data_IF_153265237804
#
_entry.id   IF_153265237804
#
_cell.length_a   1.000
_cell.length_b   1.000
_cell.length_c   1.000
_cell.angle_alpha   90.00
_cell.angle_beta   90.00
_cell.angle_gamma   90.00
#
_symmetry.space_group_name_H-M   'P 1'
#
loop_
_entity.id
_entity.type
_entity.pdbx_description
1 polymer ?
#
# COMPACT_ATOMS: atom_id res chain seq x y z
N UNK A 1 -0.50 -18.12 3.81
CA UNK A 1 -1.59 -17.30 3.09
C UNK A 1 -1.05 -15.76 3.55
N UNK A 2 -0.61 -15.17 3.98
CA UNK A 2 -0.03 -13.91 4.30
C UNK A 2 -0.09 -12.74 3.76
N UNK A 3 -0.54 -11.85 4.33
CA UNK A 3 -0.37 -10.27 4.00
C UNK A 3 0.62 -9.98 3.09
N UNK A 4 0.32 -10.78 1.88
CA UNK A 4 1.03 -10.37 0.58
C UNK A 4 0.18 -9.72 -0.89
N UNK A 5 0.94 -8.41 -1.35
CA UNK A 5 0.67 -7.73 -2.44
C UNK A 5 0.80 -9.06 -3.53
N UNK A 6 -0.93 -9.18 -3.92
CA UNK A 6 -0.87 -9.81 -5.43
C UNK A 6 -0.30 -9.16 -6.82
N UNK A 7 0.58 -8.30 -6.90
CA UNK A 7 1.03 -7.65 -7.65
C UNK A 7 2.38 -7.65 -7.75
N UNK A 8 3.23 -7.51 -6.24
CA UNK A 8 4.56 -6.99 -6.38
C UNK A 8 5.03 -8.48 -5.30
N UNK A 9 4.20 -9.19 -5.02
CA UNK A 9 4.47 -10.15 -3.99
C UNK A 9 5.01 -9.46 -2.25
N UNK A 10 5.39 -8.07 -2.30
CA UNK A 10 5.34 -7.67 -1.17
C UNK A 10 4.68 -8.73 -0.24
N UNK A 11 5.83 -8.98 1.18
CA UNK A 11 5.36 -9.37 2.42
C UNK A 11 5.31 -8.94 3.33
N UNK A 12 4.86 -9.10 4.80
CA UNK A 12 5.28 -8.97 5.79
C UNK A 12 6.72 -9.27 6.55
N UNK A 13 7.86 -8.08 6.39
CA UNK A 13 9.22 -8.63 6.91
C UNK A 13 9.45 -8.17 8.53
N UNK A 14 10.40 -9.60 8.80
CA UNK A 14 10.86 -9.32 10.20
C UNK A 14 11.87 -8.09 10.38
N UNK A 15 11.74 -7.63 11.77
CA UNK A 15 13.21 -7.11 11.99
C UNK A 15 13.36 -6.44 13.86
N UNK A 16 14.11 -5.64 13.87
CA UNK A 16 13.67 -5.53 15.52
C UNK A 16 13.47 -4.09 15.59
N UNK A 17 12.95 -3.92 17.02
CA UNK A 17 12.67 -2.49 17.28
C UNK A 17 13.75 -2.13 18.31
N UNK A 18 14.77 -1.16 17.84
CA UNK A 18 15.72 -0.67 18.87
C UNK A 18 15.42 0.29 19.39
N UNK A 19 15.27 0.29 21.09
CA UNK A 19 15.10 1.78 21.85
C UNK A 19 16.22 1.85 22.00
N UNK A 20 16.82 3.40 22.22
CA UNK A 20 17.74 4.21 22.49
C UNK A 20 17.98 5.38 23.19
N UNK A 21 18.44 5.46 24.17
CA UNK A 21 18.42 6.36 25.23
C UNK A 21 19.79 7.59 25.34
N UNK A 22 19.92 8.87 26.02
CA UNK A 22 21.23 9.55 25.29
C UNK A 22 21.20 10.04 24.30
N UNK A 23 21.69 11.88 24.33
CA UNK A 23 22.17 12.23 22.85
C UNK A 23 22.96 11.65 22.67
N UNK A 24 22.71 11.90 20.94
CA UNK A 24 24.05 11.45 20.17
C UNK A 24 25.65 12.27 20.21
N UNK A 25 26.67 11.88 19.52
CA UNK A 25 27.84 12.43 20.30
C UNK A 25 28.00 13.89 19.46
N UNK A 26 27.61 13.66 18.17
CA UNK A 26 27.93 14.62 17.30
C UNK A 26 26.67 15.72 17.84
N UNK A 27 25.54 15.69 18.71
CA UNK A 27 24.92 16.54 19.25
C UNK A 27 25.52 17.18 20.83
N UNK A 28 26.80 17.30 20.64
CA UNK A 28 27.35 17.12 22.34
C UNK A 28 27.28 16.52 23.54
N UNK A 29 26.62 15.13 23.22
CA UNK A 29 26.21 14.70 24.29
C UNK A 29 27.04 13.63 24.43
N UNK A 30 26.91 12.65 25.67
CA UNK A 30 28.10 11.59 25.82
C UNK A 30 28.00 10.19 24.79
N UNK A 31 26.74 10.44 24.31
CA UNK A 31 26.30 9.18 23.27
C UNK A 31 24.86 8.04 23.95
N UNK A 32 24.63 8.05 22.46
CA UNK A 32 23.24 7.32 22.93
C UNK A 32 23.87 6.06 22.75
N UNK A 33 22.75 4.86 24.01
CA UNK A 33 22.94 3.79 24.41
C UNK A 33 21.89 2.99 24.30
N UNK A 34 21.81 1.66 23.68
CA UNK A 34 20.71 0.80 23.42
C UNK A 34 20.22 0.25 24.61
N UNK A 35 18.85 0.10 25.01
CA UNK A 35 18.26 0.05 25.95
C UNK A 35 17.40 -1.15 26.43
N UNK A 36 16.93 -1.51 24.77
CA UNK A 36 16.56 -2.46 24.41
C UNK A 36 16.57 -3.27 23.33
N UNK A 37 16.47 -4.51 22.49
CA UNK A 37 15.69 -5.02 21.03
C UNK A 37 14.77 -5.94 21.06
N UNK A 38 14.26 -5.83 20.67
CA UNK A 38 12.26 -6.51 20.44
C UNK A 38 12.51 -6.51 19.13
N UNK A 39 11.17 -7.84 19.18
CA UNK A 39 11.15 -8.37 17.32
C UNK A 39 10.12 -7.43 17.27
N UNK A 40 9.86 -7.28 16.34
CA UNK A 40 9.02 -6.68 15.51
C UNK A 40 8.11 -7.06 13.54
N UNK A 41 6.98 -6.95 13.16
CA UNK A 41 6.50 -7.21 12.06
C UNK A 41 6.59 -5.84 11.07
N UNK A 42 7.18 -5.90 10.23
CA UNK A 42 6.91 -5.06 9.09
C UNK A 42 5.81 -5.12 8.30
N UNK A 43 4.59 -5.00 8.39
CA UNK A 43 3.73 -5.04 7.34
C UNK A 43 3.76 -3.84 6.27
N UNK A 44 3.38 -4.67 4.99
CA UNK A 44 3.20 -3.57 3.81
C UNK A 44 1.79 -3.11 4.12
N UNK A 45 2.15 -1.55 3.64
CA UNK A 45 0.18 -1.05 3.58
C UNK A 45 -0.45 -1.73 2.22
N UNK A 46 -1.59 -3.02 2.74
CA UNK A 46 -2.26 -3.30 1.65
C UNK A 46 -3.20 -2.74 1.96
N UNK A 47 -4.09 -2.80 0.58
CA UNK A 47 -5.51 -2.05 0.45
C UNK A 47 -6.21 -2.85 -0.39
N UNK A 48 -7.73 -3.07 0.36
CA UNK A 48 -7.96 -4.11 -0.47
C UNK A 48 -9.08 -2.86 -1.61
N UNK A 49 -8.55 -4.11 -3.02
CA UNK A 49 -9.20 -2.44 -4.00
C UNK A 49 -10.09 -3.55 -4.93
N UNK A 50 -11.34 -2.61 -5.56
CA UNK A 50 -11.60 -3.15 -6.63
C UNK A 50 -10.59 -3.01 -7.83
N UNK A 51 -10.13 -3.96 -8.88
CA UNK A 51 -9.32 -3.65 -9.87
C UNK A 51 -10.43 -4.09 -10.97
N UNK A 52 -10.00 -2.73 -12.75
CA UNK A 52 -10.50 -3.58 -13.59
C UNK A 52 -9.28 -3.99 -14.46
N UNK A 53 -10.11 -5.27 -14.90
CA UNK A 53 -9.41 -6.33 -15.61
C UNK A 53 -9.19 -6.13 -17.21
N UNK A 54 -8.54 -6.32 -18.16
CA UNK A 54 -8.18 -5.99 -19.66
C UNK A 54 -9.67 -6.75 -20.07
N UNK A 55 -10.39 -7.76 -19.64
CA UNK A 55 -10.96 -8.18 -20.37
C UNK A 55 -12.61 -7.78 -19.88
N UNK A 56 -12.30 -6.49 -19.20
CA UNK A 56 -13.91 -5.83 -18.92
C UNK A 56 -14.54 -6.59 -17.26
N UNK A 57 -13.86 -7.41 -16.99
CA UNK A 57 -14.27 -8.04 -15.53
C UNK A 57 -13.65 -7.09 -14.35
N UNK A 58 -14.32 -7.36 -13.14
CA UNK A 58 -13.55 -6.40 -11.97
C UNK A 58 -13.67 -7.76 -10.89
N UNK A 59 -12.19 -7.63 -10.26
CA UNK A 59 -11.56 -8.23 -9.35
C UNK A 59 -11.18 -7.42 -7.85
N UNK A 60 -11.40 -8.17 -6.99
CA UNK A 60 -11.35 -7.84 -5.64
C UNK A 60 -9.82 -7.96 -5.37
N UNK A 61 -8.62 -7.37 -5.24
CA UNK A 61 -7.59 -7.69 -4.75
C UNK A 61 -6.75 -6.99 -3.89
N UNK A 62 -5.98 -7.74 -3.27
CA UNK A 62 -4.90 -7.07 -2.02
C UNK A 62 -3.88 -6.19 -3.00
N UNK A 63 -3.75 -5.05 -2.62
CA UNK A 63 -3.24 -4.36 -3.31
C UNK A 63 -2.06 -3.66 -2.48
N UNK A 64 -0.46 -3.56 -2.81
CA UNK A 64 0.36 -2.35 -1.87
C UNK A 64 -0.41 -0.84 -2.52
N UNK A 65 -0.27 -0.10 -1.38
CA UNK A 65 0.00 1.59 -1.88
C UNK A 65 0.46 1.55 -2.60
N UNK A 66 2.24 1.66 -3.14
CA UNK A 66 2.88 1.84 -3.88
C UNK A 66 2.75 1.43 -4.78
N UNK A 67 1.89 0.02 -5.39
CA UNK A 67 1.39 -0.45 -6.83
C UNK A 67 0.21 0.59 -6.99
N UNK A 68 -0.55 1.34 -6.39
CA UNK A 68 -1.72 2.01 -6.47
C UNK A 68 -1.11 2.97 -7.07
N UNK A 69 -0.26 3.85 -6.08
CA UNK A 69 0.47 5.27 -6.98
C UNK A 69 1.39 5.15 -7.59
N UNK A 70 1.69 3.75 -8.10
CA UNK A 70 3.06 3.30 -9.52
C UNK A 70 1.70 3.35 -11.06
N UNK A 71 0.58 3.07 -11.14
CA UNK A 71 -0.57 3.19 -11.83
C UNK A 71 -0.59 1.44 -12.23
N UNK A 72 0.62 0.85 -11.78
CA UNK A 72 0.51 -0.93 -11.87
C UNK A 72 -0.69 -1.21 -11.74
N UNK A 73 -1.92 -0.43 -11.25
CA UNK A 73 -3.42 -1.44 -11.09
C UNK A 73 -4.25 -0.20 -11.28
N UNK A 74 -5.40 -0.40 -11.79
CA UNK A 74 -6.42 0.50 -12.54
C UNK A 74 -7.57 0.43 -11.77
N UNK A 75 -7.78 1.51 -10.66
CA UNK A 75 -9.23 0.88 -9.94
C UNK A 75 -10.53 1.13 -10.70
N UNK A 76 -11.47 -0.18 -10.56
CA UNK A 76 -12.66 0.09 -11.29
C UNK A 76 -13.26 1.11 -10.72
N UNK A 77 -13.88 2.36 -12.22
CA UNK A 77 -14.47 3.63 -11.81
C UNK A 77 -16.09 2.63 -11.24
N UNK A 78 -16.57 3.72 -10.13
CA UNK A 78 -17.44 3.31 -9.51
C UNK A 78 -18.56 4.37 -10.51
N UNK A 79 -19.80 4.10 -11.02
CA UNK A 79 -20.25 4.80 -12.32
C UNK A 79 -21.40 4.98 -10.83
N UNK A 80 -22.31 6.47 -11.12
CA UNK A 80 -23.65 6.46 -10.57
C UNK A 80 -24.46 5.39 -11.18
N UNK A 81 -25.95 4.87 -10.27
CA UNK A 81 -26.79 4.45 -10.69
C UNK A 81 -27.19 5.54 -11.62
N UNK A 82 -27.78 5.19 -12.79
CA UNK A 82 -28.65 5.77 -13.98
C UNK A 82 -27.67 7.24 -14.61
N UNK A 83 -26.38 7.33 -14.58
CA UNK A 83 -25.65 7.64 -15.43
C UNK A 83 -25.15 7.20 -16.45
N UNK A 84 -25.89 8.40 -17.42
CA UNK A 84 -25.09 7.94 -19.00
C UNK A 84 -23.92 7.94 -18.96
N UNK A 85 -22.88 6.59 -19.76
CA UNK A 85 -21.67 6.81 -20.29
C UNK A 85 -20.72 8.31 -20.91
N UNK A 86 -20.35 9.04 -20.40
CA UNK A 86 -19.95 10.29 -21.04
C UNK A 86 -19.40 9.79 -22.48
N UNK A 87 -19.21 8.58 -23.06
CA UNK A 87 -19.25 7.94 -24.67
C UNK A 87 -20.36 7.87 -24.89
N UNK A 88 -21.61 7.50 -24.23
CA UNK A 88 -22.95 7.50 -24.85
C UNK A 88 -23.42 8.66 -24.94
N UNK A 89 -23.24 9.73 -24.39
CA UNK A 89 -23.39 10.96 -24.07
C UNK A 89 -22.92 12.08 -24.97
N UNK A 90 -22.20 11.44 -25.60
CA UNK A 90 -21.52 12.20 -27.03
C UNK A 90 -22.21 12.25 -28.18
N UNK A 91 -22.36 11.48 -28.75
CA UNK A 91 -23.40 10.10 -29.47
C UNK A 91 -25.01 11.07 -29.54
N UNK A 92 -25.43 11.11 -27.99
CA UNK A 92 -26.51 11.40 -28.65
C UNK A 92 -27.04 13.02 -28.79
N UNK A 93 -25.80 13.67 -29.34
CA UNK A 93 -25.98 15.18 -30.00
C UNK A 93 -25.70 14.82 -31.47
#
# INVERSE_FOLDING_TARGET
MAAECQVCGKGPQMGNRVETRGKAKYLGGVGTKVTGITRRKFKPNLQNVKVALANGGTRSMRVCVQCIRSGAVRKAVKRKPFALNPADAKLAK
#
